data_IF_662392700171
#
_entry.id   IF_662392700171
#
_cell.length_a   1.000
_cell.length_b   1.000
_cell.length_c   1.000
_cell.angle_alpha   90.00
_cell.angle_beta   90.00
_cell.angle_gamma   90.00
#
_symmetry.space_group_name_H-M   'P 1'
#
loop_
_entity.id
_entity.type
_entity.pdbx_description
1 polymer ?
#
# COMPACT_ATOMS: atom_id res chain seq x y z
N UNK A 1 -37.13 -12.67 4.08
CA UNK A 1 -36.76 -11.73 4.57
C UNK A 1 -36.50 -10.44 4.46
N UNK A 2 -37.48 -9.68 4.20
CA UNK A 2 -37.48 -8.34 3.90
C UNK A 2 -36.37 -7.07 4.16
N UNK A 3 -34.84 -6.50 3.80
CA UNK A 3 -34.94 -5.37 4.38
C UNK A 3 -35.82 -4.58 4.91
N UNK A 4 -36.10 -4.07 5.46
CA UNK A 4 -37.34 -3.13 5.62
C UNK A 4 -36.03 -2.10 5.30
N UNK A 5 -37.05 -0.63 4.67
CA UNK A 5 -36.88 0.80 4.33
C UNK A 5 -36.14 1.09 4.98
N UNK A 6 -35.00 1.61 5.78
CA UNK A 6 -33.97 1.65 6.78
C UNK A 6 -33.22 2.55 5.95
N UNK A 7 -33.11 3.68 6.39
CA UNK A 7 -32.22 4.82 5.99
C UNK A 7 -30.81 4.44 6.18
N UNK A 8 -29.74 3.66 5.68
CA UNK A 8 -28.22 3.44 5.48
C UNK A 8 -27.62 4.90 5.54
N UNK A 9 -26.80 4.92 7.16
CA UNK A 9 -26.41 6.35 7.26
C UNK A 9 -25.18 6.60 6.13
N UNK A 10 -25.27 7.59 5.19
CA UNK A 10 -23.72 7.65 4.40
C UNK A 10 -22.57 7.78 5.37
N UNK A 11 -21.98 6.68 5.54
CA UNK A 11 -20.46 6.67 6.17
C UNK A 11 -19.64 7.52 4.96
N UNK A 12 -18.91 8.51 5.12
CA UNK A 12 -18.30 9.10 4.30
C UNK A 12 -16.31 8.42 4.29
N UNK A 13 -16.69 7.44 5.26
CA UNK A 13 -14.65 7.02 5.44
C UNK A 13 -15.25 5.09 5.50
N UNK A 14 -15.75 4.77 5.36
CA UNK A 14 -16.21 3.30 5.41
C UNK A 14 -14.80 2.59 5.37
N UNK A 15 -14.53 1.22 6.66
CA UNK A 15 -13.74 0.36 6.64
C UNK A 15 -14.04 -1.02 5.96
N UNK A 16 -13.19 -1.31 4.35
CA UNK A 16 -13.82 -2.34 3.72
C UNK A 16 -12.29 -3.31 3.41
N UNK A 17 -12.66 -4.48 4.13
CA UNK A 17 -11.38 -5.30 4.03
C UNK A 17 -10.43 -4.82 5.24
N UNK A 18 -10.53 -4.39 6.20
CA UNK A 18 -9.76 -3.80 6.97
C UNK A 18 -8.41 -2.23 6.03
N UNK A 19 -9.26 -1.48 5.02
CA UNK A 19 -8.78 -0.76 4.77
C UNK A 19 -9.58 0.46 4.48
N UNK A 20 -9.25 1.83 5.00
CA UNK A 20 -10.36 2.39 5.11
C UNK A 20 -10.01 3.67 3.65
N UNK A 21 -11.40 3.67 3.09
CA UNK A 21 -11.77 4.34 2.22
C UNK A 21 -12.15 5.37 2.12
N UNK A 22 -11.23 6.67 1.14
CA UNK A 22 -12.14 8.11 1.22
C UNK A 22 -12.94 8.43 -0.42
N UNK A 23 -13.83 9.27 -0.50
CA UNK A 23 -14.95 9.22 -1.08
C UNK A 23 -14.19 9.71 -2.20
N UNK A 24 -12.58 10.25 -2.12
CA UNK A 24 -11.73 10.98 -3.04
C UNK A 24 -10.73 9.78 -3.73
N UNK A 25 -10.59 8.97 -2.97
CA UNK A 25 -9.59 7.46 -3.06
C UNK A 25 -8.14 7.86 -2.54
N UNK A 26 -8.51 9.13 -1.56
CA UNK A 26 -6.90 9.67 -1.22
C UNK A 26 -6.19 8.89 -0.39
N UNK A 27 -6.70 8.09 0.55
CA UNK A 27 -6.38 6.68 0.84
C UNK A 27 -5.42 7.85 2.40
N UNK A 28 -5.61 9.38 2.66
CA UNK A 28 -5.36 9.88 3.97
C UNK A 28 -5.17 9.14 4.93
N UNK A 29 -6.19 8.93 5.30
CA UNK A 29 -6.57 8.21 6.94
C UNK A 29 -6.36 6.64 7.04
N UNK A 30 -6.06 6.15 5.59
CA UNK A 30 -5.61 4.92 5.53
C UNK A 30 -3.70 4.95 6.03
N UNK A 31 -3.31 6.00 5.34
CA UNK A 31 -1.98 5.90 5.46
C UNK A 31 -1.91 6.72 6.92
N UNK A 32 -3.00 7.34 7.98
CA UNK A 32 -2.14 7.35 8.86
C UNK A 32 -2.23 6.08 9.91
N UNK A 33 -3.25 5.22 9.82
CA UNK A 33 -3.23 4.00 10.15
C UNK A 33 -1.94 3.53 9.92
N UNK A 34 -1.48 3.16 8.85
CA UNK A 34 -0.44 2.34 8.46
C UNK A 34 0.81 3.02 8.65
N UNK A 35 1.21 4.49 9.04
CA UNK A 35 2.26 5.10 10.00
C UNK A 35 1.99 4.58 11.04
N UNK A 36 0.75 4.90 11.98
CA UNK A 36 0.85 4.38 13.48
C UNK A 36 1.68 3.16 13.54
N UNK A 37 0.85 2.03 12.67
CA UNK A 37 1.52 0.72 13.00
C UNK A 37 2.93 0.30 12.77
N UNK A 38 3.48 0.76 11.68
CA UNK A 38 4.99 0.86 11.39
C UNK A 38 5.89 1.45 12.47
N UNK A 39 5.18 2.11 13.52
CA UNK A 39 6.09 3.24 14.63
C UNK A 39 6.76 2.37 15.14
N UNK A 40 6.03 1.46 16.05
CA UNK A 40 6.46 0.70 17.02
C UNK A 40 7.49 -0.52 16.17
N UNK A 41 7.07 -1.31 15.10
CA UNK A 41 7.93 -1.72 14.34
C UNK A 41 9.71 -0.82 14.30
N UNK A 42 9.35 0.39 13.65
CA UNK A 42 10.71 1.26 13.53
C UNK A 42 11.32 1.26 14.58
N UNK A 43 10.78 1.78 15.44
CA UNK A 43 11.19 1.81 16.76
C UNK A 43 12.39 0.36 17.51
N UNK A 44 11.68 -0.82 17.07
CA UNK A 44 12.25 -2.03 17.22
C UNK A 44 13.85 -2.25 16.47
N UNK A 45 13.33 -2.04 15.48
CA UNK A 45 14.20 -1.51 14.38
C UNK A 45 15.32 -0.84 14.73
N UNK A 46 15.24 0.72 15.22
CA UNK A 46 16.17 1.55 15.64
C UNK A 46 17.04 1.13 17.16
N UNK A 47 16.22 0.12 17.89
CA UNK A 47 16.79 -0.53 18.67
C UNK A 47 17.99 -1.50 18.63
N UNK A 48 17.38 -2.24 17.88
CA UNK A 48 18.10 -3.89 17.33
C UNK A 48 19.75 -3.10 16.90
N UNK A 49 19.54 -2.00 15.80
CA UNK A 49 20.51 -1.45 15.17
C UNK A 49 21.66 -1.08 16.10
N UNK A 50 21.15 -0.41 17.07
CA UNK A 50 22.18 0.10 18.76
C UNK A 50 23.25 -1.10 18.92
N UNK A 51 22.81 -2.02 18.75
CA UNK A 51 23.88 -3.54 19.48
C UNK A 51 24.54 -3.73 18.48
N UNK A 52 25.22 -3.25 17.02
CA UNK A 52 26.08 -3.08 16.31
C UNK A 52 25.99 -4.45 15.80
N UNK A 53 25.36 -5.91 15.88
CA UNK A 53 25.80 -6.88 16.13
C UNK A 53 25.69 -6.79 14.41
N UNK A 54 26.86 -8.04 13.85
CA UNK A 54 27.15 -8.57 12.14
C UNK A 54 25.64 -9.14 11.67
N UNK A 55 25.00 -9.67 12.46
CA UNK A 55 23.70 -10.17 12.12
C UNK A 55 22.14 -9.44 12.21
N UNK A 56 22.76 -8.09 12.52
CA UNK A 56 22.08 -6.86 13.29
C UNK A 56 20.80 -6.83 12.41
N UNK A 57 21.57 -6.07 10.72
CA UNK A 57 20.87 -5.72 9.63
C UNK A 57 19.81 -6.96 8.91
N UNK A 58 20.57 -8.40 9.13
CA UNK A 58 19.27 -9.37 8.85
C UNK A 58 17.85 -9.49 9.34
N UNK A 59 18.68 -9.03 10.75
CA UNK A 59 17.52 -9.47 11.41
C UNK A 59 15.98 -7.95 11.31
N UNK A 60 16.71 -6.99 10.94
CA UNK A 60 15.92 -5.67 10.81
C UNK A 60 15.49 -5.88 9.18
N UNK A 61 15.96 -6.13 8.60
CA UNK A 61 15.20 -6.91 7.19
C UNK A 61 13.95 -8.13 7.48
N UNK A 62 14.39 -8.50 8.01
CA UNK A 62 13.43 -9.77 8.10
C UNK A 62 12.12 -8.62 9.41
N UNK A 63 11.94 -8.05 10.24
CA UNK A 63 11.55 -7.56 11.33
C UNK A 63 10.59 -6.18 9.64
N UNK A 64 11.20 -5.34 9.40
CA UNK A 64 10.54 -4.57 8.34
C UNK A 64 9.66 -5.28 7.20
N UNK A 65 10.45 -6.66 6.81
CA UNK A 65 9.51 -7.17 5.85
C UNK A 65 8.22 -8.19 6.74
N UNK A 66 8.45 -8.42 7.96
CA UNK A 66 7.05 -9.05 8.43
C UNK A 66 6.35 -8.20 9.09
N UNK A 67 6.44 -7.06 9.47
CA UNK A 67 5.73 -5.88 10.14
C UNK A 67 5.07 -4.51 9.69
N UNK A 68 5.57 -4.62 8.51
CA UNK A 68 5.88 -2.72 7.59
C UNK A 68 5.66 -3.16 6.24
N UNK A 69 6.40 -4.51 5.49
CA UNK A 69 6.26 -4.84 4.50
C UNK A 69 4.84 -5.70 3.75
N UNK A 70 4.44 -6.24 5.05
CA UNK A 70 3.25 -6.75 4.55
C UNK A 70 2.43 -6.01 5.19
N UNK A 71 1.91 -4.76 5.89
CA UNK A 71 0.94 -3.54 5.40
C UNK A 71 1.25 -3.29 3.86
N UNK A 72 2.34 -3.31 3.61
CA UNK A 72 2.07 -2.35 1.77
C UNK A 72 1.92 -3.51 0.85
N UNK A 73 2.04 -4.30 1.28
CA UNK A 73 1.77 -5.55 0.48
C UNK A 73 0.26 -5.91 0.39
N UNK A 74 -0.55 -5.94 1.68
CA UNK A 74 -2.01 -5.96 1.67
C UNK A 74 -2.25 -4.95 0.65
N UNK A 75 -2.24 -3.96 0.70
CA UNK A 75 -2.78 -2.74 -0.10
C UNK A 75 -2.85 -2.84 -1.53
N UNK A 76 -2.03 -4.03 -1.74
CA UNK A 76 -1.33 -3.74 -3.82
C UNK A 76 -2.69 -3.81 -4.62
N UNK A 77 -3.55 -3.77 -4.44
CA UNK A 77 -4.63 -3.82 -5.03
C UNK A 77 -5.05 -2.39 -5.71
N UNK A 78 -5.33 -1.44 -4.13
CA UNK A 78 -4.96 0.09 -3.91
C UNK A 78 -4.08 0.34 -4.86
N UNK A 79 -3.20 0.09 -5.05
CA UNK A 79 -1.85 0.57 -5.41
C UNK A 79 -1.76 0.21 -6.82
N UNK A 80 -2.54 -0.61 -7.39
CA UNK A 80 -3.40 -0.24 -8.85
C UNK A 80 -4.46 0.22 -9.42
N UNK A 81 -5.34 0.77 -8.46
CA UNK A 81 -6.50 1.70 -8.76
C UNK A 81 -6.12 2.83 -9.21
N UNK A 82 -4.89 3.50 -9.68
CA UNK A 82 -4.39 4.45 -10.42
C UNK A 82 -3.84 6.02 -9.35
N UNK A 83 -4.11 5.45 -7.96
CA UNK A 83 -4.06 6.58 -7.07
C UNK A 83 -2.18 7.04 -6.88
N UNK A 84 -1.46 7.85 -7.92
CA UNK A 84 0.02 7.57 -7.75
C UNK A 84 0.28 8.71 -6.28
N UNK A 85 -0.96 9.34 -5.63
CA UNK A 85 -0.41 9.68 -4.82
C UNK A 85 -0.29 8.82 -3.42
N UNK A 86 -0.77 8.39 -2.82
CA UNK A 86 -0.83 6.75 -2.25
C UNK A 86 0.94 6.10 -2.08
N UNK A 87 1.27 5.82 -3.72
CA UNK A 87 2.11 5.12 -3.75
C UNK A 87 3.19 5.94 -3.93
N UNK A 88 3.19 7.07 -4.01
CA UNK A 88 4.60 8.22 -3.57
C UNK A 88 4.81 8.10 -2.27
N UNK A 89 3.64 8.39 -1.43
CA UNK A 89 3.38 8.32 -0.05
C UNK A 89 4.06 7.12 0.61
N UNK A 90 3.93 6.12 0.33
CA UNK A 90 4.29 4.69 0.99
C UNK A 90 5.70 4.12 0.39
N UNK A 91 5.83 4.81 -0.91
CA UNK A 91 7.28 5.23 -0.71
C UNK A 91 8.61 5.57 -0.37
N UNK A 92 7.92 7.10 -0.41
CA UNK A 92 8.67 7.87 0.68
C UNK A 92 9.11 7.08 2.35
N UNK A 93 7.93 6.97 2.84
CA UNK A 93 8.12 5.95 3.81
C UNK A 93 9.24 4.82 4.22
N UNK A 94 9.17 3.97 3.14
CA UNK A 94 9.87 2.74 2.92
C UNK A 94 11.16 3.52 2.82
N UNK A 95 11.43 4.03 1.99
CA UNK A 95 12.38 4.95 1.71
C UNK A 95 13.58 5.66 3.12
N UNK A 96 12.53 6.10 4.43
CA UNK A 96 12.88 6.79 5.39
C UNK A 96 13.93 5.43 6.45
N UNK A 97 12.42 4.79 6.14
CA UNK A 97 12.92 2.89 6.97
C UNK A 97 14.04 2.46 6.58
N UNK A 98 14.46 2.57 5.07
CA UNK A 98 15.34 1.34 4.71
C UNK A 98 16.89 2.19 4.90
N UNK A 99 16.96 3.81 5.02
CA UNK A 99 17.97 4.48 5.37
C UNK A 99 18.13 4.18 6.76
N UNK A 100 17.00 4.06 7.46
CA UNK A 100 17.25 3.29 9.21
C UNK A 100 18.32 2.28 9.78
N UNK A 101 17.94 1.25 8.44
CA UNK A 101 18.37 -0.87 8.85
C UNK A 101 19.63 -0.42 8.84
N UNK A 102 20.01 0.24 7.80
CA UNK A 102 21.54 0.49 7.43
C UNK A 102 22.92 1.29 8.28
N UNK A 103 21.90 2.38 8.64
CA UNK A 103 22.37 3.59 8.61
C UNK A 103 23.17 4.54 6.97
N UNK A 104 22.15 4.84 5.85
CA UNK A 104 23.12 4.89 5.00
C UNK A 104 23.16 6.56 5.01
N UNK A 105 24.08 7.21 4.69
CA UNK A 105 24.58 8.28 3.89
C UNK A 105 23.44 9.39 3.72
N UNK A 106 22.96 10.72 3.80
CA UNK A 106 21.95 11.07 3.32
C UNK A 106 22.06 11.16 1.93
N UNK A 107 23.40 11.64 1.48
CA UNK A 107 23.37 11.42 -0.23
C UNK A 107 23.58 10.15 -0.87
N UNK A 108 23.13 9.24 -0.29
CA UNK A 108 22.92 8.10 -0.95
C UNK A 108 21.81 7.61 -1.74
N UNK A 109 21.79 7.64 -2.83
CA UNK A 109 20.70 7.26 -4.22
C UNK A 109 19.50 6.08 -3.44
N UNK A 110 18.19 6.52 -3.52
CA UNK A 110 17.05 5.50 -3.36
C UNK A 110 17.60 4.12 -3.99
N UNK A 111 18.11 4.12 -5.29
CA UNK A 111 17.83 2.98 -6.51
C UNK A 111 19.43 2.07 -5.30
N UNK A 112 20.68 2.77 -4.81
CA UNK A 112 21.47 1.95 -4.27
C UNK A 112 20.90 1.20 -3.18
N UNK A 113 20.26 2.16 -2.24
CA UNK A 113 19.74 1.61 -1.00
C UNK A 113 18.88 -0.39 -1.19
N UNK A 114 17.92 0.47 -2.08
CA UNK A 114 16.98 -0.78 -2.26
C UNK A 114 18.06 -1.72 -3.14
N UNK A 115 19.07 -1.61 -4.15
CA UNK A 115 20.13 -2.38 -4.46
C UNK A 115 20.75 -3.22 -3.39
N UNK A 116 21.80 -2.98 -2.45
CA UNK A 116 22.47 -3.06 -1.20
C UNK A 116 21.49 -3.74 -0.42
N UNK A 117 20.11 -2.93 -0.14
CA UNK A 117 19.05 -4.25 0.96
C UNK A 117 18.46 -5.43 0.17
N UNK A 118 18.76 -5.59 -1.52
CA UNK A 118 17.92 -6.79 -2.09
C UNK A 118 16.16 -6.27 -1.50
N UNK A 119 15.66 -5.75 -1.59
CA UNK A 119 14.63 -5.13 -1.13
C UNK A 119 14.19 -4.34 -2.50
N UNK A 120 12.57 -4.84 -3.37
CA UNK A 120 12.14 -4.30 -4.08
C UNK A 120 11.05 -2.86 -4.05
N UNK A 121 11.35 -1.83 -4.65
CA UNK A 121 10.32 -0.48 -4.20
C UNK A 121 8.70 -0.99 -4.30
N UNK A 122 8.02 0.11 -3.93
CA UNK A 122 6.67 -0.56 -3.04
C UNK A 122 6.00 -0.54 -4.68
N UNK A 123 6.09 0.10 -5.81
CA UNK A 123 5.52 0.15 -6.66
C UNK A 123 6.07 -1.83 -7.47
N UNK A 124 6.94 -1.47 -7.81
CA UNK A 124 7.22 -3.18 -8.16
C UNK A 124 6.89 -4.09 -7.59
N UNK A 125 6.61 -4.08 -6.38
CA UNK A 125 6.23 -5.20 -5.71
C UNK A 125 4.76 -4.93 -5.46
N UNK A 126 4.36 -4.55 -5.64
CA UNK A 126 2.37 -4.69 -5.87
C UNK A 126 2.12 -4.79 -7.10
N UNK A 127 2.78 -4.40 -8.49
CA UNK A 127 2.58 -5.33 -9.58
C UNK A 127 2.60 -6.51 -9.41
N UNK A 128 4.27 -7.00 -9.01
CA UNK A 128 3.98 -8.40 -8.90
C UNK A 128 2.83 -9.21 -8.04
N UNK A 129 2.33 -8.79 -7.19
CA UNK A 129 1.76 -9.55 -6.36
C UNK A 129 0.15 -9.59 -7.04
N UNK A 130 -0.15 -7.94 -7.68
CA UNK A 130 -1.01 -8.08 -8.47
C UNK A 130 -1.10 -9.11 -9.94
N UNK A 131 -0.02 -9.18 -10.30
CA UNK A 131 0.50 -10.31 -11.06
C UNK A 131 0.03 -11.50 -11.19
N UNK A 132 0.78 -12.19 -9.61
CA UNK A 132 0.32 -13.21 -9.13
C UNK A 132 -1.28 -13.27 -8.83
N UNK A 133 -1.97 -12.49 -8.32
CA UNK A 133 -3.46 -12.34 -8.16
C UNK A 133 -4.30 -12.69 -9.36
N UNK A 134 -3.91 -11.54 -10.34
CA UNK A 134 -4.46 -12.33 -11.88
C UNK A 134 -4.56 -13.52 -12.32
N UNK A 135 -3.21 -13.87 -12.49
CA UNK A 135 -2.68 -15.06 -12.85
C UNK A 135 -3.85 -16.86 -12.06
N UNK A 136 -3.63 -16.24 -10.50
CA UNK A 136 -4.19 -17.35 -9.81
C UNK A 136 -5.65 -17.25 -10.11
N UNK A 137 -6.20 -15.96 -10.34
CA UNK A 137 -7.64 -15.59 -10.55
C UNK A 137 -8.55 -16.14 -11.55
N UNK A 138 -7.42 -15.72 -12.59
CA UNK A 138 -8.04 -16.47 -14.18
C UNK A 138 -8.33 -17.71 -14.52
N UNK A 139 -8.07 -19.13 -13.15
CA UNK A 139 -8.39 -20.02 -13.41
C UNK A 139 -9.99 -20.14 -13.03
N UNK A 140 -11.03 -19.38 -12.58
CA UNK A 140 -12.36 -18.86 -12.03
C UNK A 140 -12.99 -18.45 -13.01
N UNK A 141 -14.17 -19.36 -13.59
CA UNK A 141 -15.20 -18.83 -15.14
C UNK A 141 -15.35 -17.51 -15.06
N UNK A 142 -15.78 -17.08 -13.92
CA UNK A 142 -16.74 -15.52 -14.16
C UNK A 142 -15.87 -14.51 -13.79
N UNK A 143 -14.46 -14.82 -12.65
CA UNK A 143 -13.53 -13.80 -12.94
C UNK A 143 -12.78 -13.43 -13.92
N UNK A 144 -12.49 -14.46 -14.60
CA UNK A 144 -11.94 -14.50 -16.33
C UNK A 144 -12.46 -14.16 -16.94
N UNK A 145 -13.65 -13.48 -17.22
CA UNK A 145 -14.66 -12.62 -18.16
C UNK A 145 -14.28 -11.22 -17.40
N UNK A 146 -14.35 -11.20 -16.25
CA UNK A 146 -14.69 -9.74 -15.87
C UNK A 146 -12.80 -9.00 -16.23
N UNK A 147 -12.07 -9.90 -15.93
CA UNK A 147 -10.37 -9.75 -16.12
C UNK A 147 -10.59 -9.86 -17.63
N UNK A 148 -11.14 -10.19 -18.42
CA UNK A 148 -10.51 -9.94 -20.02
C UNK A 148 -11.44 -8.75 -20.07
N UNK A 149 -12.32 -8.36 -19.48
CA UNK A 149 -13.09 -6.73 -19.80
C UNK A 149 -12.27 -5.68 -19.44
N UNK A 150 -11.85 -5.90 -18.04
CA UNK A 150 -10.80 -4.80 -17.33
C UNK A 150 -9.71 -4.89 -18.41
N UNK A 151 -8.96 -5.50 -19.15
CA UNK A 151 -7.71 -5.65 -20.10
C UNK A 151 -8.14 -4.90 -21.33
N UNK A 152 -9.43 -5.18 -22.02
CA UNK A 152 -9.99 -4.88 -23.35
C UNK A 152 -9.96 -3.06 -23.01
N UNK A 153 -10.71 -2.39 -21.74
CA UNK A 153 -11.14 -1.42 -21.78
C UNK A 153 -9.55 -0.44 -21.83
N UNK A 154 -9.62 0.58 -22.58
CA UNK A 154 -8.56 1.55 -22.49
C UNK A 154 -8.36 2.06 -21.06
N UNK A 155 -7.39 2.21 -20.59
CA UNK A 155 -6.64 3.49 -19.49
C UNK A 155 -7.72 4.38 -19.24
N UNK A 156 -8.28 4.81 -18.41
CA UNK A 156 -8.81 6.25 -18.83
C UNK A 156 -8.04 6.86 -17.99
N UNK A 157 -7.57 7.62 -18.51
CA UNK A 157 -6.59 9.16 -18.16
C UNK A 157 -7.37 9.92 -17.67
N UNK A 158 -8.65 10.15 -17.31
CA UNK A 158 -9.48 11.16 -16.94
C UNK A 158 -9.18 11.73 -15.54
N UNK A 159 -8.67 13.11 -15.94
CA UNK A 159 -8.58 13.92 -15.14
C UNK A 159 -10.01 15.07 -14.67
N UNK A 160 -10.90 14.32 -14.54
CA UNK A 160 -11.58 14.69 -14.14
C UNK A 160 -12.37 14.71 -12.69
N UNK A 161 -12.24 15.45 -11.76
CA UNK A 161 -12.49 15.41 -10.36
C UNK A 161 -14.17 14.77 -10.60
N UNK A 162 -14.24 13.63 -10.03
CA UNK A 162 -15.62 12.60 -9.58
C UNK A 162 -16.32 13.91 -8.56
N UNK A 163 -16.91 14.33 -9.07
CA UNK A 163 -18.36 15.09 -8.05
C UNK A 163 -19.29 13.84 -6.96
N UNK A 164 -18.70 13.70 -5.80
CA UNK A 164 -19.40 12.54 -5.34
C UNK A 164 -20.55 13.17 -4.82
N UNK A 165 -21.18 12.02 -4.11
CA UNK A 165 -22.62 12.60 -3.12
C UNK A 165 -22.33 13.44 -1.70
N UNK A 166 -20.82 13.15 -1.62
CA UNK A 166 -20.38 13.49 -0.25
C UNK A 166 -20.08 15.12 -0.58
N UNK A 167 -20.08 15.67 -1.73
CA UNK A 167 -19.39 17.31 -2.02
C UNK A 167 -20.89 17.90 -2.09
N UNK A 168 -22.15 17.54 -1.52
CA UNK A 168 -23.18 18.04 -1.77
C UNK A 168 -23.69 18.36 0.13
N UNK A 169 -22.83 17.55 0.80
CA UNK A 169 -23.25 17.70 2.38
C UNK A 169 -22.53 19.02 3.20
N UNK A 170 -22.06 19.82 2.18
CA UNK A 170 -21.36 20.92 3.01
C UNK A 170 -22.38 21.78 3.56
#
# INVERSE_FOLDING_TARGET
MGFQNQYIPLEPYPTFLGVKLDPKLSYNQHLEIVKSKQTSAVNLIKRIRKFKWGTSIKINKTIYKSLIRSLFDYCFIILQSGTQKILTKLQKIQNKILKIIKKFPFKTSIATIHKVLKLDMVEKRANELFLRFIHAKKKQDIIAQEIGEYLKSPRSTTTNRFLTIFDKID
#
